data_IF_786154818782
#
_entry.id   IF_786154818782
#
_cell.length_a   1.000
_cell.length_b   1.000
_cell.length_c   1.000
_cell.angle_alpha   90.00
_cell.angle_beta   90.00
_cell.angle_gamma   90.00
#
_symmetry.space_group_name_H-M   'P 1'
#
loop_
_entity.id
_entity.type
_entity.pdbx_description
1 polymer ?
#
# COMPACT_ATOMS: atom_id res chain seq x y z
N UNK A 1 -2.13 9.34 10.66
CA UNK A 1 -3.01 8.70 11.40
C UNK A 1 -4.69 9.00 11.21
N UNK A 2 -5.01 10.29 11.32
CA UNK A 2 -6.00 10.77 11.92
C UNK A 2 -7.50 10.58 11.01
N UNK A 3 -7.42 10.04 9.52
CA UNK A 3 -8.19 9.44 9.02
C UNK A 3 -8.77 7.99 9.70
N UNK A 4 -7.79 6.93 9.93
CA UNK A 4 -7.67 5.60 10.28
C UNK A 4 -8.02 5.75 11.51
N UNK A 5 -7.88 6.52 12.47
CA UNK A 5 -7.79 6.18 14.04
C UNK A 5 -8.94 7.04 14.14
N UNK A 6 -9.72 8.04 13.61
CA UNK A 6 -10.93 8.60 13.84
C UNK A 6 -12.07 8.11 13.03
N UNK A 7 -11.73 7.27 11.97
CA UNK A 7 -13.27 6.89 11.05
C UNK A 7 -13.09 5.08 11.05
N UNK A 8 -11.68 5.08 10.06
CA UNK A 8 -12.03 3.31 9.84
C UNK A 8 -11.65 2.44 11.20
N UNK A 9 -10.44 2.63 11.65
CA UNK A 9 -11.10 1.85 13.14
C UNK A 9 -12.03 1.53 13.63
N UNK A 10 -13.17 2.86 14.07
CA UNK A 10 -14.25 3.32 14.97
C UNK A 10 -15.39 2.42 13.99
N UNK A 11 -15.28 2.65 12.20
CA UNK A 11 -16.14 2.01 12.10
C UNK A 11 -15.79 0.26 12.06
N UNK A 12 -14.52 -0.06 11.70
CA UNK A 12 -14.53 -1.53 12.02
C UNK A 12 -14.64 -2.53 13.40
N UNK A 13 -14.56 -1.38 14.25
CA UNK A 13 -15.00 -2.33 15.56
C UNK A 13 -16.99 -2.12 16.00
N UNK A 14 -17.62 -1.44 14.68
CA UNK A 14 -19.12 -1.50 14.49
C UNK A 14 -19.49 -0.14 15.17
N UNK A 15 -18.63 0.20 15.65
CA UNK A 15 -19.43 1.99 15.79
C UNK A 15 -20.05 2.97 14.36
N UNK A 16 -21.05 3.81 14.57
CA UNK A 16 -20.95 4.70 13.68
C UNK A 16 -22.31 3.93 12.60
N UNK A 17 -22.42 4.43 11.17
CA UNK A 17 -23.56 3.94 10.19
C UNK A 17 -23.06 3.03 9.32
N UNK A 18 -23.36 1.89 8.25
CA UNK A 18 -23.03 1.17 7.39
C UNK A 18 -22.00 2.22 5.95
N UNK A 19 -22.64 3.97 6.15
CA UNK A 19 -22.43 4.49 5.17
C UNK A 19 -21.50 5.42 5.80
N UNK A 20 -20.88 5.41 6.66
CA UNK A 20 -19.81 6.66 7.41
C UNK A 20 -18.35 6.75 6.51
N UNK A 21 -18.07 5.51 5.47
CA UNK A 21 -16.93 5.59 4.71
C UNK A 21 -17.24 5.41 3.26
N UNK A 22 -18.54 5.70 2.71
CA UNK A 22 -19.07 5.58 1.35
C UNK A 22 -18.08 6.84 0.72
N UNK A 23 -17.62 8.12 0.86
CA UNK A 23 -16.90 9.04 0.57
C UNK A 23 -15.50 8.55 0.49
N UNK A 24 -14.94 7.71 1.24
CA UNK A 24 -13.58 6.95 1.03
C UNK A 24 -13.63 5.70 0.09
N UNK A 25 -14.68 5.19 0.37
CA UNK A 25 -14.86 3.86 -0.82
C UNK A 25 -15.20 4.98 -2.16
N UNK A 26 -15.98 5.60 -2.17
CA UNK A 26 -15.85 6.47 -3.84
C UNK A 26 -14.47 6.97 -4.16
N UNK A 27 -13.46 7.62 -3.26
CA UNK A 27 -12.43 8.06 -3.47
C UNK A 27 -11.53 6.84 -4.24
N UNK A 28 -11.56 6.17 -2.82
CA UNK A 28 -10.67 4.61 -3.28
C UNK A 28 -11.09 4.20 -4.93
N UNK A 29 -12.05 4.37 -5.14
CA UNK A 29 -12.27 3.71 -6.56
C UNK A 29 -12.19 4.73 -7.62
N UNK A 30 -11.80 5.51 -7.69
CA UNK A 30 -11.78 6.81 -8.87
C UNK A 30 -10.64 6.66 -8.30
N UNK A 31 -9.31 6.51 -7.40
CA UNK A 31 -8.10 6.52 -7.34
C UNK A 31 -7.59 4.74 -8.25
N UNK A 32 -8.12 3.26 -7.81
CA UNK A 32 -7.95 2.92 -8.58
C UNK A 32 -8.10 2.17 -10.15
N UNK A 33 -9.03 3.48 -10.43
CA UNK A 33 -8.91 3.94 -11.97
C UNK A 33 -7.53 4.53 -12.36
N UNK A 34 -7.08 5.73 -11.71
CA UNK A 34 -6.15 6.56 -12.01
C UNK A 34 -4.91 5.91 -12.16
N UNK A 35 -4.66 4.84 -11.36
CA UNK A 35 -4.03 3.65 -11.00
C UNK A 35 -3.86 2.77 -11.64
N UNK A 36 -5.09 2.11 -12.65
CA UNK A 36 -5.13 1.57 -13.76
C UNK A 36 -4.22 2.12 -14.97
N UNK A 37 -5.14 3.34 -15.29
CA UNK A 37 -4.44 4.38 -16.10
C UNK A 37 -2.74 4.63 -16.52
N UNK A 38 -2.21 5.34 -15.10
CA UNK A 38 -0.93 5.49 -15.15
C UNK A 38 -0.26 4.09 -15.01
N UNK A 39 -0.78 3.13 -15.31
CA UNK A 39 0.10 1.77 -15.18
C UNK A 39 -0.13 1.49 -16.78
N UNK A 40 -1.00 1.78 -17.34
CA UNK A 40 -0.98 1.68 -18.69
C UNK A 40 -0.33 2.59 -19.88
N UNK A 41 0.15 3.31 -19.30
CA UNK A 41 1.32 4.45 -19.88
C UNK A 41 2.71 3.32 -19.24
N UNK A 42 3.19 3.07 -18.21
CA UNK A 42 4.34 2.41 -17.83
C UNK A 42 4.20 1.59 -18.52
N UNK A 43 3.34 0.39 -19.61
CA UNK A 43 3.42 -0.60 -20.26
C UNK A 43 3.46 -0.15 -21.49
N UNK A 44 3.10 0.77 -22.01
CA UNK A 44 2.96 1.24 -23.21
C UNK A 44 4.87 1.96 -23.32
N UNK A 45 5.63 2.14 -22.15
CA UNK A 45 6.60 3.11 -22.38
C UNK A 45 7.66 1.63 -22.38
N UNK A 46 7.15 0.71 -21.30
CA UNK A 46 8.26 -0.45 -21.21
C UNK A 46 7.99 -1.07 -23.07
N UNK A 47 7.10 -1.11 -23.81
CA UNK A 47 7.20 -1.20 -25.06
C UNK A 47 7.61 -1.21 -25.98
N UNK A 48 7.61 0.34 -25.92
CA UNK A 48 8.55 1.29 -26.73
C UNK A 48 9.69 1.39 -26.62
N UNK A 49 10.48 1.14 -25.10
CA UNK A 49 11.72 1.29 -24.84
C UNK A 49 12.31 -0.33 -24.92
N UNK A 50 11.72 -1.01 -25.16
CA UNK A 50 12.43 -2.96 -25.00
C UNK A 50 12.34 -3.31 -24.04
N UNK A 51 12.93 -4.68 -23.55
CA UNK A 51 12.84 -4.85 -22.27
C UNK A 51 14.58 -5.10 -22.14
N UNK A 52 15.02 -4.46 -21.26
CA UNK A 52 16.54 -3.76 -20.95
C UNK A 52 16.95 -2.45 -21.42
N UNK A 53 15.79 -2.01 -21.91
CA UNK A 53 16.40 -0.34 -22.08
C UNK A 53 16.81 0.45 -20.89
N UNK A 54 17.00 1.83 -20.98
CA UNK A 54 17.17 3.06 -20.68
C UNK A 54 15.58 2.82 -19.28
N UNK A 55 14.46 2.25 -19.70
CA UNK A 55 13.32 1.88 -18.50
C UNK A 55 13.38 0.68 -17.82
N UNK A 56 13.64 1.54 -16.40
CA UNK A 56 13.20 0.46 -15.23
C UNK A 56 12.43 -0.41 -15.05
N UNK A 57 11.79 -0.76 -15.82
CA UNK A 57 10.54 -1.76 -15.49
C UNK A 57 10.40 -1.95 -13.86
N UNK A 58 11.54 -2.45 -12.99
CA UNK A 58 11.52 -2.85 -11.78
C UNK A 58 10.81 -1.56 -10.83
N UNK A 59 11.37 -0.22 -11.48
CA UNK A 59 10.76 0.94 -10.59
C UNK A 59 9.54 1.22 -11.47
N UNK A 60 9.59 1.15 -12.31
CA UNK A 60 8.58 2.36 -12.99
C UNK A 60 7.12 1.78 -13.18
N UNK A 61 7.04 0.18 -13.52
CA UNK A 61 5.85 -0.40 -13.75
C UNK A 61 5.55 -1.06 -12.28
N UNK A 62 6.55 -2.13 -11.85
CA UNK A 62 6.36 -2.53 -11.00
C UNK A 62 6.30 -1.82 -9.37
N UNK A 63 7.31 -1.01 -9.25
CA UNK A 63 8.15 -0.70 -7.54
C UNK A 63 6.85 0.21 -7.34
N UNK A 64 7.17 1.20 -8.16
CA UNK A 64 6.17 2.74 -7.56
C UNK A 64 4.51 2.53 -7.79
N UNK A 65 4.00 3.29 -6.83
CA UNK A 65 2.58 3.17 -7.22
C UNK A 65 1.60 3.37 -8.51
N UNK A 66 2.63 4.77 -9.07
CA UNK A 66 2.20 5.22 -10.10
C UNK A 66 3.62 5.57 -11.23
N UNK A 67 3.70 5.63 -12.62
CA UNK A 67 4.52 6.39 -13.62
C UNK A 67 4.81 7.53 -13.29
N UNK A 68 6.06 7.15 -12.35
CA UNK A 68 7.06 8.29 -11.97
C UNK A 68 8.15 8.08 -11.57
N UNK A 69 8.50 9.42 -12.66
CA UNK A 69 10.04 8.94 -13.14
C UNK A 69 10.99 9.84 -12.53
N UNK A 70 10.66 10.59 -11.73
CA UNK A 70 11.38 11.66 -11.07
C UNK A 70 12.47 10.85 -9.71
N UNK A 71 13.40 11.43 -9.61
CA UNK A 71 14.93 10.77 -8.84
C UNK A 71 14.64 11.33 -7.48
N UNK A 72 14.42 11.88 -6.86
CA UNK A 72 15.07 12.19 -5.52
C UNK A 72 13.24 11.97 -5.03
N UNK A 73 13.42 11.74 -3.67
CA UNK A 73 12.31 10.84 -3.07
C UNK A 73 11.22 12.03 -2.54
N UNK A 74 11.71 12.91 -2.51
CA UNK A 74 10.43 14.57 -2.06
C UNK A 74 10.28 14.46 -3.67
N UNK A 75 10.77 14.51 -4.58
CA UNK A 75 10.14 14.91 -5.97
C UNK A 75 9.03 13.81 -6.01
N UNK A 76 9.74 12.30 -6.28
CA UNK A 76 8.52 11.15 -5.64
C UNK A 76 7.10 11.27 -5.24
N UNK A 77 7.37 12.07 -4.20
CA UNK A 77 6.38 12.54 -2.81
C UNK A 77 5.44 13.40 -3.50
N UNK A 78 6.08 14.43 -4.33
CA UNK A 78 5.18 15.58 -4.79
C UNK A 78 4.35 15.05 -6.08
N UNK A 79 4.84 13.93 -6.92
CA UNK A 79 4.15 13.48 -8.32
C UNK A 79 3.23 12.28 -7.29
N UNK A 80 3.22 11.67 -6.66
CA UNK A 80 2.19 10.80 -5.66
C UNK A 80 1.08 11.58 -4.98
N UNK A 81 1.16 12.82 -4.67
CA UNK A 81 0.49 13.91 -4.14
C UNK A 81 -0.23 14.53 -5.60
N UNK A 82 0.68 14.23 -6.81
CA UNK A 82 -0.21 14.92 -7.89
C UNK A 82 -1.22 13.39 -8.46
N UNK A 83 -0.51 12.87 -8.33
CA UNK A 83 -1.80 11.40 -9.17
C UNK A 83 -2.97 11.26 -7.96
N UNK A 84 -2.91 11.74 -6.58
CA UNK A 84 -4.01 11.60 -5.51
C UNK A 84 -5.17 12.66 -6.01
N UNK A 85 -4.21 13.87 -6.49
CA UNK A 85 -5.53 14.32 -7.06
C UNK A 85 -6.00 14.67 -8.22
N UNK A 86 -5.13 13.43 -9.03
CA UNK A 86 -5.57 13.41 -10.51
C UNK A 86 -7.25 12.90 -10.70
N UNK A 87 -7.91 12.80 -11.60
CA UNK A 87 -9.02 11.87 -12.10
C UNK A 87 -8.55 11.59 -13.45
N UNK A 88 -9.64 10.52 -13.60
CA UNK A 88 -9.45 9.49 -14.75
C UNK A 88 -9.11 10.18 -16.70
N UNK A 89 -9.68 11.46 -16.02
CA UNK A 89 -9.72 12.71 -17.69
C UNK A 89 -8.17 13.29 -17.49
N UNK A 90 -7.94 13.09 -16.41
CA UNK A 90 -6.53 14.13 -16.36
C UNK A 90 -4.92 13.05 -16.10
N UNK A 91 -4.88 11.78 -15.88
CA UNK A 91 -3.84 10.99 -15.36
C UNK A 91 -3.09 10.82 -16.51
N UNK A 92 -3.65 11.44 -17.79
CA UNK A 92 -2.79 10.95 -19.05
C UNK A 92 -1.43 11.67 -19.28
N UNK A 93 -1.73 13.16 -18.68
CA UNK A 93 -0.77 14.42 -19.15
C UNK A 93 0.21 14.40 -17.72
N UNK A 94 -0.41 13.65 -16.60
CA UNK A 94 0.31 13.72 -16.06
C UNK A 94 1.62 12.39 -16.45
N UNK A 95 1.11 11.01 -16.76
CA UNK A 95 2.24 10.13 -17.15
C UNK A 95 2.98 10.80 -18.25
N UNK A 96 2.37 11.44 -19.56
CA UNK A 96 3.13 11.77 -20.69
C UNK A 96 4.21 12.53 -19.58
N UNK A 97 3.75 13.64 -19.02
CA UNK A 97 4.97 14.73 -18.16
C UNK A 97 6.15 13.68 -17.57
N UNK A 98 5.72 12.28 -16.54
CA UNK A 98 6.55 11.94 -15.88
C UNK A 98 7.74 11.17 -17.15
N UNK A 99 7.02 10.90 -18.27
CA UNK A 99 7.75 9.83 -19.40
C UNK A 99 8.52 11.41 -20.08
N UNK A 100 7.99 12.40 -20.80
CA UNK A 100 9.00 13.70 -21.24
C UNK A 100 10.11 13.87 -20.01
N UNK A 101 10.21 13.86 -18.69
CA UNK A 101 11.04 14.26 -17.73
C UNK A 101 12.24 13.06 -17.66
N UNK A 102 11.92 11.96 -18.25
CA UNK A 102 12.62 10.70 -17.90
C UNK A 102 13.61 10.81 -19.78
N UNK A 103 12.96 10.59 -21.11
CA UNK A 103 13.12 10.93 -22.14
C UNK A 103 11.46 11.16 -23.14
N UNK A 104 12.11 12.63 -23.53
CA UNK A 104 11.56 13.02 -24.06
C UNK A 104 10.73 12.26 -25.59
N UNK A 105 11.85 11.68 -26.16
CA UNK A 105 11.81 10.75 -27.42
C UNK A 105 10.66 9.53 -27.57
N UNK A 106 10.86 9.09 -26.40
CA UNK A 106 10.15 7.89 -25.62
C UNK A 106 8.75 8.14 -25.25
N UNK A 107 8.44 9.52 -24.45
CA UNK A 107 7.40 10.17 -24.24
C UNK A 107 6.67 9.76 -25.78
N UNK A 108 7.15 11.02 -26.46
CA UNK A 108 6.52 11.67 -27.89
C UNK A 108 5.85 10.04 -28.98
N UNK A 109 6.54 8.73 -28.63
CA UNK A 109 5.82 7.68 -29.47
C UNK A 109 5.72 6.71 -28.48
N UNK A 110 5.04 6.62 -27.17
CA UNK A 110 4.78 5.76 -26.39
C UNK A 110 2.76 6.26 -26.17
N UNK A 111 1.88 5.16 -26.92
CA UNK A 111 0.56 5.12 -26.29
C UNK A 111 0.60 4.50 -24.84
N UNK A 112 -0.67 4.56 -24.12
CA UNK A 112 -0.58 3.68 -23.21
C UNK A 112 -1.42 2.64 -23.52
N UNK A 113 -1.14 1.31 -22.73
CA UNK A 113 -1.31 -0.04 -22.89
C UNK A 113 -3.10 -0.32 -23.02
N UNK A 114 -3.61 -0.36 -23.80
CA UNK A 114 -5.30 -0.79 -24.22
C UNK A 114 -5.65 -1.82 -23.68
N UNK A 115 -4.63 -3.14 -23.55
CA UNK A 115 -5.31 -4.44 -23.28
C UNK A 115 -5.40 -5.21 -21.66
N UNK A 116 -5.82 -4.06 -21.14
CA UNK A 116 -6.37 -4.02 -19.85
C UNK A 116 -7.52 -3.90 -19.48
N UNK A 117 -8.45 -4.25 -18.78
CA UNK A 117 -9.80 -3.46 -18.41
C UNK A 117 -10.27 -3.34 -16.83
N UNK A 118 -10.50 -2.08 -16.82
CA UNK A 118 -10.95 -1.90 -15.26
C UNK A 118 -12.25 -2.62 -14.74
N UNK A 119 -12.54 -3.06 -13.61
CA UNK A 119 -13.66 -3.40 -13.14
C UNK A 119 -14.76 -2.08 -13.33
N UNK A 120 -16.25 -2.56 -13.73
CA UNK A 120 -17.18 -1.40 -14.20
C UNK A 120 -17.63 -0.76 -12.96
N UNK A 121 -17.87 0.35 -12.98
CA UNK A 121 -18.32 1.68 -11.98
C UNK A 121 -18.93 0.84 -10.86
N UNK A 122 -20.28 0.30 -11.57
CA UNK A 122 -21.36 -0.52 -10.46
C UNK A 122 -20.67 -0.99 -9.51
N UNK A 123 -19.91 -1.65 -9.95
CA UNK A 123 -19.08 -3.11 -8.83
C UNK A 123 -17.74 -2.84 -8.35
N UNK A 124 -16.94 -1.44 -8.74
CA UNK A 124 -15.91 -1.71 -8.11
C UNK A 124 -15.57 -0.57 -6.70
N UNK A 125 -17.08 0.18 -6.14
CA UNK A 125 -16.75 0.46 -4.74
C UNK A 125 -16.88 -1.29 -3.95
N UNK A 126 -17.50 -2.55 -4.31
CA UNK A 126 -18.35 -3.32 -3.82
C UNK A 126 -16.90 -4.28 -3.70
N UNK A 127 -15.93 -4.10 -4.99
CA UNK A 127 -15.06 -4.87 -4.42
C UNK A 127 -13.63 -4.19 -3.87
N UNK A 128 -13.93 -3.09 -3.69
CA UNK A 128 -12.76 -1.87 -2.57
C UNK A 128 -13.06 -2.29 -1.53
N UNK A 129 -14.46 -2.78 -0.86
CA UNK A 129 -14.45 -2.25 0.53
C UNK A 129 -15.25 -3.53 0.89
N UNK A 130 -15.80 -4.81 0.37
CA UNK A 130 -16.32 -5.63 0.95
C UNK A 130 -15.93 -6.55 2.53
N UNK A 131 -14.43 -6.76 1.98
CA UNK A 131 -13.44 -6.85 3.34
C UNK A 131 -13.75 -6.39 4.34
N UNK A 132 -13.69 -4.95 4.26
CA UNK A 132 -14.26 -3.74 5.67
C UNK A 132 -15.47 -4.23 6.15
N UNK A 133 -16.55 -4.15 4.97
CA UNK A 133 -17.97 -4.89 6.24
C UNK A 133 -18.15 -5.85 6.24
N UNK A 134 -17.10 -7.04 5.69
CA UNK A 134 -17.15 -8.32 6.47
C UNK A 134 -16.44 -8.37 7.99
N UNK A 135 -15.42 -7.81 7.76
CA UNK A 135 -14.92 -7.58 9.19
C UNK A 135 -15.75 -6.80 10.15
N UNK A 136 -16.51 -5.65 9.59
CA UNK A 136 -17.37 -5.03 10.72
C UNK A 136 -18.54 -5.91 11.30
N UNK A 137 -18.82 -6.38 10.29
CA UNK A 137 -20.08 -7.51 10.40
C UNK A 137 -19.76 -8.98 11.11
N UNK A 138 -18.23 -8.80 11.16
CA UNK A 138 -17.88 -10.05 12.51
C UNK A 138 -18.04 -9.13 13.74
N UNK A 139 -17.29 -7.58 14.30
CA UNK A 139 -17.16 -6.84 15.05
C UNK A 139 -18.42 -6.80 15.70
N UNK A 140 -19.60 -6.41 14.90
CA UNK A 140 -21.20 -6.40 15.18
C UNK A 140 -22.04 -7.69 15.66
N UNK A 141 -21.24 -8.84 15.15
CA UNK A 141 -21.80 -10.01 15.62
C UNK A 141 -21.55 -10.31 17.00
N UNK A 142 -19.76 -10.34 17.18
CA UNK A 142 -19.00 -10.61 18.42
C UNK A 142 -20.08 -9.42 19.60
N UNK A 143 -20.01 -8.31 19.37
CA UNK A 143 -20.58 -6.92 20.61
C UNK A 143 -22.52 -7.63 20.49
N UNK A 144 -23.37 -8.44 19.87
CA UNK A 144 -24.85 -9.25 19.90
C UNK A 144 -24.45 -10.55 20.26
N UNK A 145 -23.05 -11.46 21.19
CA UNK A 145 -22.72 -12.58 21.39
C UNK A 145 -23.20 -13.55 20.76
N UNK A 146 -23.01 -13.10 19.13
CA UNK A 146 -22.79 -14.47 17.77
C UNK A 146 -21.64 -14.92 17.81
N UNK A 147 -21.32 -16.10 17.60
CA UNK A 147 -19.54 -16.25 16.98
C UNK A 147 -19.55 -16.50 15.50
N UNK A 148 -20.96 -16.34 14.78
CA UNK A 148 -20.96 -16.90 13.23
C UNK A 148 -20.81 -15.74 12.68
N UNK A 149 -20.63 -15.00 11.54
CA UNK A 149 -20.83 -14.40 10.39
C UNK A 149 -21.40 -14.57 8.54
N UNK A 150 -22.33 -14.67 8.38
CA UNK A 150 -22.18 -15.23 7.17
C UNK A 150 -21.00 -14.18 6.10
N UNK A 151 -20.73 -14.87 4.80
CA UNK A 151 -20.00 -14.53 4.08
C UNK A 151 -20.76 -13.18 3.36
N UNK A 152 -20.62 -12.29 2.25
CA UNK A 152 -21.16 -11.53 1.76
C UNK A 152 -21.24 -11.67 0.46
N UNK A 153 -20.57 -12.53 -0.46
CA UNK A 153 -20.98 -13.61 -1.57
C UNK A 153 -20.88 -14.93 -1.99
N UNK A 154 -20.70 -15.54 -0.83
CA UNK A 154 -21.57 -16.66 -1.31
C UNK A 154 -22.05 -17.53 0.38
N UNK A 155 -22.22 -18.16 0.15
CA UNK A 155 -23.33 -19.29 1.09
C UNK A 155 -22.34 -19.95 2.49
N UNK A 156 -20.88 -19.09 2.72
CA UNK A 156 -20.28 -19.56 3.69
C UNK A 156 -20.44 -18.89 4.73
N UNK A 157 -20.33 -19.27 6.20
CA UNK A 157 -20.07 -18.77 7.26
C UNK A 157 -18.37 -18.92 8.19
N UNK A 158 -18.19 -17.88 8.68
CA UNK A 158 -17.16 -17.60 9.00
C UNK A 158 -17.00 -17.44 10.43
N UNK A 159 -16.10 -17.74 11.29
CA UNK A 159 -16.01 -17.54 13.30
C UNK A 159 -15.58 -15.65 13.31
N UNK A 160 -16.48 -15.26 13.83
CA UNK A 160 -16.01 -13.75 13.84
C UNK A 160 -15.03 -13.53 14.59
N UNK A 161 -14.45 -14.12 15.80
CA UNK A 161 -13.28 -13.75 16.44
C UNK A 161 -11.80 -14.50 15.56
N UNK A 162 -12.08 -15.14 14.66
CA UNK A 162 -10.50 -16.02 13.53
C UNK A 162 -11.13 -14.41 12.93
N UNK A 163 -11.70 -14.17 12.30
CA UNK A 163 -12.30 -13.27 11.22
C UNK A 163 -10.82 -11.97 11.17
N UNK A 164 -11.59 -11.89 12.28
CA UNK A 164 -11.70 -10.37 13.00
C UNK A 164 -9.85 -10.22 13.41
N UNK A 165 -9.23 -11.04 14.17
CA UNK A 165 -8.32 -11.45 14.59
C UNK A 165 -7.26 -11.60 13.77
N UNK A 166 -6.94 -12.52 12.35
CA UNK A 166 -6.72 -12.84 11.89
C UNK A 166 -6.35 -12.07 10.25
N UNK A 167 -7.59 -11.53 10.06
CA UNK A 167 -7.41 -10.37 9.04
C UNK A 167 -7.33 -8.72 9.06
N UNK A 168 -7.49 -8.27 10.26
CA UNK A 168 -7.57 -6.74 10.39
C UNK A 168 -6.53 -5.98 10.03
N UNK A 169 -5.69 -6.32 10.31
CA UNK A 169 -4.32 -5.59 10.05
C UNK A 169 -4.17 -5.38 8.08
N UNK A 170 -4.46 -7.11 7.50
CA UNK A 170 -4.15 -7.10 6.50
C UNK A 170 -5.09 -6.60 5.52
N UNK A 171 -5.93 -6.57 5.64
CA UNK A 171 -7.53 -5.42 5.39
C UNK A 171 -7.47 -4.23 5.18
N UNK A 172 -6.96 -3.80 6.70
CA UNK A 172 -6.91 -2.15 6.78
C UNK A 172 -6.18 -1.81 5.97
N UNK A 173 -4.89 -2.39 5.99
CA UNK A 173 -3.84 -1.59 4.78
C UNK A 173 -4.14 -1.88 3.25
N UNK A 174 -5.10 -3.20 3.41
CA UNK A 174 -5.27 -3.26 2.06
C UNK A 174 -6.45 -2.15 1.64
N UNK A 175 -7.35 -1.89 2.25
CA UNK A 175 -7.97 -0.41 1.83
C UNK A 175 -7.05 0.65 1.85
N UNK A 176 -6.56 1.26 2.82
CA UNK A 176 -6.19 2.23 3.74
C UNK A 176 -4.60 2.10 1.96
N UNK A 177 -4.32 1.27 1.25
CA UNK A 177 -3.16 1.67 -0.04
C UNK A 177 -4.41 1.85 -0.95
N UNK A 178 -5.68 1.70 -1.22
CA UNK A 178 -5.96 2.65 -1.87
C UNK A 178 -6.70 3.89 -2.15
N UNK A 179 -6.18 4.24 -0.69
CA UNK A 179 -6.04 5.77 -0.25
C UNK A 179 -4.97 6.64 -0.36
N UNK A 180 -4.15 6.15 -0.25
CA UNK A 180 -2.52 6.13 0.24
C UNK A 180 -1.77 5.19 -0.73
N UNK A 181 -1.42 4.53 -1.86
CA UNK A 181 -0.64 4.32 -2.41
C UNK A 181 0.81 4.06 -1.72
N UNK A 182 1.05 2.69 -1.59
CA UNK A 182 2.19 2.11 -1.30
C UNK A 182 3.39 1.73 -2.40
N UNK A 183 4.53 1.25 -2.15
CA UNK A 183 5.45 0.78 -2.95
C UNK A 183 5.53 -0.69 -3.16
N UNK A 184 5.47 -1.48 -4.15
CA UNK A 184 5.97 -2.63 -3.70
C UNK A 184 7.21 -3.02 -4.29
N UNK A 185 7.58 -4.25 -3.19
CA UNK A 185 8.76 -4.72 -3.51
C UNK A 185 8.34 -6.55 -3.43
N UNK A 186 9.92 -7.10 -3.60
CA UNK A 186 9.90 -8.65 -3.95
C UNK A 186 11.34 -8.86 -2.71
N UNK A 187 10.88 -10.67 -1.99
CA UNK A 187 11.70 -10.40 -1.33
C UNK A 187 12.20 -10.01 -0.05
N UNK A 188 13.28 -10.14 0.98
CA UNK A 188 13.18 -9.60 2.13
C UNK A 188 14.38 -8.68 2.45
N UNK A 189 13.84 -7.88 1.83
CA UNK A 189 14.63 -6.24 1.82
C UNK A 189 13.49 -5.74 2.35
N UNK A 190 13.33 -5.78 3.22
CA UNK A 190 12.50 -4.25 4.14
C UNK A 190 13.32 -4.01 5.35
N UNK A 191 13.13 -2.99 5.69
CA UNK A 191 13.93 -2.19 6.55
C UNK A 191 14.77 -3.11 8.13
N UNK A 192 13.60 -3.85 8.23
CA UNK A 192 13.47 -4.62 9.80
C UNK A 192 14.46 -5.66 10.05
N UNK A 193 14.39 -6.33 8.62
CA UNK A 193 14.99 -7.76 8.63
C UNK A 193 16.34 -7.46 8.01
N UNK A 194 16.72 -6.01 6.92
CA UNK A 194 18.22 -6.04 6.68
C UNK A 194 18.82 -5.28 7.48
N UNK A 195 18.30 -4.79 8.64
CA UNK A 195 19.19 -4.63 9.63
C UNK A 195 19.92 -5.49 10.25
N UNK A 196 18.84 -6.35 10.64
CA UNK A 196 19.11 -7.42 11.45
C UNK A 196 20.32 -8.00 10.98
N UNK A 197 20.26 -8.89 9.61
CA UNK A 197 21.04 -9.15 8.65
C UNK A 197 22.77 -8.53 8.77
N UNK A 198 21.89 -6.50 8.31
CA UNK A 198 23.45 -5.98 8.63
C UNK A 198 24.36 -5.64 9.82
N UNK A 199 23.61 -6.85 10.98
CA UNK A 199 24.32 -6.67 12.68
C UNK A 199 24.30 -4.89 12.81
N UNK A 200 23.18 -4.37 12.69
CA UNK A 200 22.99 -3.02 13.26
C UNK A 200 21.94 -3.09 14.43
N UNK A 201 21.38 -4.30 14.17
CA UNK A 201 20.19 -4.58 15.22
C UNK A 201 18.99 -4.29 14.92
N UNK A 202 17.83 -4.21 15.64
CA UNK A 202 16.32 -3.32 15.12
C UNK A 202 16.39 -2.17 14.96
N UNK A 203 15.71 -1.86 13.71
CA UNK A 203 15.96 -0.65 12.95
C UNK A 203 15.18 0.49 14.12
N UNK A 204 15.92 1.81 14.60
CA UNK A 204 15.23 2.74 15.31
C UNK A 204 14.22 3.29 14.74
N UNK A 205 13.00 3.44 15.57
CA UNK A 205 11.50 4.09 15.23
C UNK A 205 10.47 3.00 14.61
N UNK A 206 11.27 1.77 14.30
CA UNK A 206 10.71 0.49 14.19
C UNK A 206 9.18 0.24 15.53
N UNK A 207 8.50 -0.61 15.75
CA UNK A 207 8.06 -1.47 16.46
C UNK A 207 7.17 -2.36 15.87
N UNK A 208 6.09 -3.10 16.57
CA UNK A 208 5.43 -3.98 16.05
C UNK A 208 4.12 -3.04 15.46
N UNK A 209 3.29 -3.91 15.01
CA UNK A 209 2.39 -3.76 13.83
C UNK A 209 1.04 -3.21 14.98
N UNK A 210 1.47 -3.17 16.14
CA UNK A 210 -0.04 -2.87 17.19
C UNK A 210 -0.46 -1.92 17.15
N UNK A 211 -0.02 -1.04 16.55
CA UNK A 211 -0.78 0.23 16.28
C UNK A 211 -2.40 0.49 15.26
N UNK A 212 -1.70 -0.61 14.60
CA UNK A 212 -3.00 -0.79 13.32
C UNK A 212 -4.02 -1.62 13.95
N UNK A 213 -3.83 -1.65 15.18
CA UNK A 213 -5.69 -2.35 16.12
C UNK A 213 -6.44 -1.24 16.65
N UNK A 214 -5.47 -0.19 16.70
CA UNK A 214 -5.94 0.86 17.86
C UNK A 214 -6.47 0.41 19.02
N UNK A 215 -7.90 0.74 18.89
CA UNK A 215 -8.76 0.17 20.43
C UNK A 215 -9.89 -1.22 20.31
N UNK A 216 -9.24 -1.79 19.06
CA UNK A 216 -10.01 -2.95 18.75
C UNK A 216 -10.07 -3.67 20.75
N UNK A 217 -8.45 -4.21 20.68
CA UNK A 217 -8.03 -5.07 21.84
C UNK A 217 -8.93 -4.65 23.35
N UNK A 218 -9.38 -2.81 23.17
CA UNK A 218 -10.13 -2.49 24.50
C UNK A 218 -11.28 -2.80 24.14
N UNK A 219 -11.69 -2.96 23.19
CA UNK A 219 -13.01 -3.25 22.68
C UNK A 219 -13.52 -4.83 22.85
N UNK A 220 -12.51 -5.53 22.29
CA UNK A 220 -12.87 -6.70 22.56
C UNK A 220 -11.71 -7.76 23.18
N UNK A 221 -11.85 -7.60 25.02
CA UNK A 221 -10.59 -8.09 25.19
C UNK A 221 -10.56 -9.55 25.59
N UNK A 222 -11.25 -9.81 25.33
CA UNK A 222 -11.47 -11.65 25.03
C UNK A 222 -10.63 -12.04 23.78
N UNK A 223 -10.43 -11.45 22.75
CA UNK A 223 -9.78 -12.27 21.81
C UNK A 223 -8.49 -12.19 21.83
N UNK A 224 -7.61 -12.78 21.07
CA UNK A 224 -6.11 -12.99 21.61
C UNK A 224 -5.98 -12.12 19.94
N UNK A 225 -5.37 -11.02 20.12
CA UNK A 225 -4.45 -10.14 19.15
C UNK A 225 -3.14 -10.26 18.89
N UNK A 226 -2.67 -10.75 17.77
CA UNK A 226 -1.50 -10.90 17.11
C UNK A 226 -0.71 -9.43 16.82
N UNK A 227 0.31 -9.65 17.15
CA UNK A 227 1.31 -8.56 16.82
C UNK A 227 2.72 -8.80 16.29
N UNK A 228 3.19 -8.27 14.76
CA UNK A 228 4.36 -8.39 14.52
C UNK A 228 5.45 -7.43 14.76
N UNK A 229 6.68 -7.80 14.83
CA UNK A 229 7.60 -7.15 14.41
C UNK A 229 8.10 -6.76 13.41
N UNK A 230 8.39 -8.01 12.46
CA UNK A 230 8.48 -7.68 10.91
C UNK A 230 8.07 -8.36 10.03
N UNK A 231 8.47 -8.69 9.06
CA UNK A 231 7.32 -9.87 8.02
C UNK A 231 8.48 -11.11 8.00
N UNK A 232 8.23 -11.87 8.47
CA UNK A 232 8.10 -13.74 8.17
C UNK A 232 7.98 -13.90 6.93
N UNK A 233 6.76 -13.78 6.46
CA UNK A 233 6.19 -14.94 5.46
C UNK A 233 5.36 -13.88 4.44
N UNK A 234 4.73 -14.47 3.33
CA UNK A 234 3.76 -13.94 2.16
C UNK A 234 2.57 -13.65 2.89
N UNK A 235 1.41 -12.47 2.50
CA UNK A 235 0.16 -11.67 3.26
C UNK A 235 0.69 -11.66 4.77
N UNK A 236 1.65 -10.88 5.35
CA UNK A 236 2.16 -10.48 6.62
C UNK A 236 2.23 -8.85 6.29
N UNK A 237 1.63 -8.05 7.56
CA UNK A 237 2.25 -7.31 7.96
C UNK A 237 3.33 -7.22 9.08
N UNK A 238 4.29 -6.55 9.04
CA UNK A 238 5.47 -6.23 9.74
C UNK A 238 5.60 -5.22 10.15
N UNK A 239 7.01 -4.56 10.65
CA UNK A 239 7.54 -3.56 11.49
C UNK A 239 6.49 -2.37 11.43
N UNK A 240 6.26 -1.28 12.15
CA UNK A 240 5.68 0.09 11.97
C UNK A 240 6.68 1.49 12.47
N UNK A 241 6.49 2.36 11.91
CA UNK A 241 6.76 3.51 12.63
C UNK A 241 5.61 4.41 12.71
N UNK A 242 5.47 4.86 14.06
CA UNK A 242 4.81 5.46 13.77
C UNK A 242 5.15 7.30 13.18
N UNK A 243 4.11 7.98 13.53
CA UNK A 243 4.18 9.33 12.20
C UNK A 243 5.50 10.31 13.28
N UNK A 244 5.43 10.37 14.62
CA UNK A 244 6.28 10.95 15.02
C UNK A 244 7.65 10.30 15.45
N UNK A 245 7.97 9.23 14.62
CA UNK A 245 9.09 8.49 14.98
C UNK A 245 9.88 8.27 13.29
N UNK A 246 8.84 8.89 12.34
CA UNK A 246 9.43 8.62 10.88
C UNK A 246 10.83 9.46 9.98
N UNK A 247 10.94 10.75 10.45
CA UNK A 247 11.66 11.66 10.60
C UNK A 247 13.28 10.77 11.36
N UNK A 248 13.13 9.92 12.35
CA UNK A 248 14.07 9.84 12.78
C UNK A 248 14.73 7.97 12.31
N UNK A 249 13.67 7.46 11.65
CA UNK A 249 13.69 5.93 11.29
C UNK A 249 14.53 6.15 9.53
N UNK A 250 13.58 7.47 9.14
CA UNK A 250 14.01 7.69 7.90
C UNK A 250 15.77 7.92 7.63
N UNK A 251 15.89 8.75 8.55
CA UNK A 251 17.64 9.36 9.00
C UNK A 251 18.42 8.47 8.66
N UNK A 252 17.96 7.28 9.68
CA UNK A 252 18.94 5.61 10.27
C UNK A 252 19.00 5.17 9.02
N UNK A 253 17.86 4.83 7.81
CA UNK A 253 17.72 4.32 7.19
C UNK A 253 19.08 4.96 6.00
N UNK A 254 18.85 6.18 5.70
CA UNK A 254 19.95 6.75 4.66
C UNK A 254 21.59 6.27 5.43
N UNK A 255 21.46 6.91 6.61
CA UNK A 255 22.97 6.73 7.24
C UNK A 255 23.61 5.49 7.14
N UNK A 256 22.81 4.06 6.88
CA UNK A 256 22.85 2.98 6.82
C UNK A 256 22.94 2.23 5.52
N UNK A 257 22.42 3.17 4.86
CA UNK A 257 22.12 2.56 3.23
C UNK A 257 23.61 1.68 2.36
N UNK A 258 24.54 1.99 2.76
CA UNK A 258 25.37 1.40 1.96
C UNK A 258 25.70 0.20 2.74
N UNK A 259 25.16 -0.05 3.91
CA UNK A 259 25.37 -1.20 4.24
C UNK A 259 24.38 -1.96 4.30
N UNK A 260 22.93 -1.45 4.41
CA UNK A 260 22.01 -2.60 4.49
C UNK A 260 21.99 -3.04 2.39
N UNK A 261 22.12 -2.59 1.73
CA UNK A 261 22.66 -2.41 0.16
C UNK A 261 23.39 -3.41 0.17
N UNK A 262 24.68 -3.81 1.00
CA UNK A 262 26.09 -4.94 0.82
C UNK A 262 25.60 -5.98 1.40
N UNK A 263 23.74 -6.40 2.21
CA UNK A 263 23.51 -7.58 2.50
C UNK A 263 23.45 -8.57 1.90
N UNK A 264 23.14 -8.31 0.65
CA UNK A 264 22.95 -9.48 0.00
C UNK A 264 23.64 -9.39 -1.88
N UNK A 265 24.41 -8.00 -1.75
CA UNK A 265 25.32 -7.33 -2.64
C UNK A 265 25.14 -7.58 -4.34
N UNK A 266 23.51 -6.92 -4.54
CA UNK A 266 22.51 -6.75 -5.34
C UNK A 266 22.06 -5.61 -5.80
N UNK A 267 21.69 -5.25 -6.69
CA UNK A 267 20.93 -3.51 -7.10
C UNK A 267 19.87 -3.77 -7.13
N UNK A 268 19.46 -5.07 -6.77
CA UNK A 268 17.60 -5.19 -6.37
C UNK A 268 17.47 -4.43 -5.29
N UNK A 269 18.31 -4.78 -4.23
CA UNK A 269 18.42 -4.46 -2.94
C UNK A 269 18.87 -2.43 -2.77
N UNK A 270 19.22 -1.98 -3.45
CA UNK A 270 20.05 -0.50 -3.42
C UNK A 270 18.78 -0.19 -4.14
N UNK A 271 17.98 -0.90 -5.13
CA UNK A 271 16.63 -0.18 -6.14
C UNK A 271 15.52 -0.36 -4.80
N UNK A 272 15.31 -1.07 -3.98
CA UNK A 272 14.42 -1.47 -2.78
C UNK A 272 14.32 -0.34 -1.67
N UNK A 273 15.51 -0.03 -1.47
CA UNK A 273 16.15 1.06 -0.09
C UNK A 273 15.99 2.32 -0.61
N UNK A 274 15.97 2.24 -2.08
CA UNK A 274 15.20 3.91 -2.34
C UNK A 274 13.78 3.70 -2.64
N UNK A 275 13.24 2.47 -2.54
CA UNK A 275 11.79 2.83 -2.53
C UNK A 275 11.41 2.91 -1.15
N UNK A 276 12.05 2.37 -0.20
CA UNK A 276 11.65 2.58 1.43
C UNK A 276 11.90 4.61 1.75
N UNK A 277 12.78 4.56 1.01
CA UNK A 277 12.82 5.92 1.46
C UNK A 277 12.19 6.98 0.95
N UNK A 278 11.67 6.53 -0.61
CA UNK A 278 10.68 7.54 -0.99
C UNK A 278 8.93 7.05 -0.15
N UNK A 279 8.71 5.63 -0.12
CA UNK A 279 7.77 5.96 0.96
C UNK A 279 7.91 6.46 2.37
N UNK A 280 9.31 6.35 2.80
CA UNK A 280 9.21 7.59 4.00
C UNK A 280 9.38 9.07 3.64
N UNK A 281 9.41 9.57 2.94
CA UNK A 281 9.11 10.64 2.33
C UNK A 281 7.86 10.76 1.95
N UNK A 282 7.02 10.34 1.94
CA UNK A 282 5.54 10.32 1.76
C UNK A 282 5.02 10.38 3.02
N UNK A 283 5.07 9.48 4.19
CA UNK A 283 5.00 9.68 5.67
C UNK A 283 5.45 10.42 5.79
N UNK A 284 6.49 11.29 6.18
CA UNK A 284 6.97 12.85 6.60
C UNK A 284 6.04 13.58 6.12
N UNK A 285 5.67 13.75 4.78
CA UNK A 285 5.09 14.84 4.35
C UNK A 285 3.75 15.00 4.46
N UNK A 286 2.92 14.03 4.89
CA UNK A 286 1.83 13.67 5.25
C UNK A 286 1.76 14.04 6.27
N UNK A 287 2.49 13.43 7.48
CA UNK A 287 2.48 13.45 8.89
C UNK A 287 1.57 11.61 9.11
N UNK A 288 1.66 10.88 8.01
CA UNK A 288 1.40 9.65 8.17
C UNK A 288 2.63 8.78 8.62
N UNK A 289 2.65 7.04 9.33
CA UNK A 289 3.31 6.75 9.60
C UNK A 289 3.84 5.48 8.45
N UNK A 290 4.91 4.90 8.79
CA UNK A 290 5.27 3.80 7.65
C UNK A 290 5.43 2.42 8.60
N UNK A 291 4.63 1.31 6.94
CA UNK A 291 4.43 0.14 7.61
C UNK A 291 4.59 -1.23 6.83
N UNK A 292 5.57 -1.98 7.31
CA UNK A 292 6.12 -3.48 6.29
C UNK A 292 4.94 -4.24 5.51
N UNK A 293 4.34 -4.40 4.22
CA UNK A 293 3.78 -5.32 4.52
C UNK A 293 3.90 -6.15 3.29
N UNK A 294 3.51 -7.45 2.84
CA UNK A 294 3.76 -8.39 1.81
C UNK A 294 2.20 -8.85 1.06
N UNK A 295 2.21 -8.91 -0.06
CA UNK A 295 1.32 -8.87 -0.95
C UNK A 295 -0.44 -8.36 -0.54
N UNK A 296 -0.12 -6.88 -0.08
CA UNK A 296 -1.29 -6.25 0.36
C UNK A 296 -2.03 -6.07 -1.26
N UNK A 297 -1.07 -5.68 -1.83
CA UNK A 297 -1.69 -5.66 -3.37
C UNK A 297 -0.95 -6.46 -4.38
N UNK A 298 -0.98 -7.82 -4.90
CA UNK A 298 -1.10 -8.02 -5.73
C UNK A 298 -0.60 -6.99 -6.80
N UNK A 299 0.34 -6.56 -8.06
CA UNK A 299 -0.30 -5.47 -9.01
C UNK A 299 -1.04 -6.34 -10.11
N UNK A 300 -1.96 -7.07 -9.76
CA UNK A 300 -3.03 -7.87 -10.69
C UNK A 300 -4.66 -7.90 -9.54
N UNK A 301 -4.79 -6.75 -9.02
CA UNK A 301 -6.45 -6.59 -8.78
C UNK A 301 -6.86 -5.91 -10.48
N UNK A 302 -6.77 -7.36 -11.07
CA UNK A 302 -7.99 -7.11 -12.39
C UNK A 302 -6.87 -6.59 -13.46
N UNK A 303 -6.21 -7.64 -14.62
CA UNK A 303 -5.91 -7.57 -16.00
C UNK A 303 -4.92 -6.51 -16.61
N UNK A 304 -3.51 -7.61 -16.08
CA UNK A 304 -2.60 -7.20 -16.92
C UNK A 304 -2.46 -8.50 -17.47
N UNK A 305 -2.93 -9.04 -18.37
CA UNK A 305 -3.04 -10.20 -18.99
C UNK A 305 -2.57 -11.46 -18.72
#
# INVERSE_FOLDING_TARGET
MGLIERRVLPYLAGAGHDTDLDDLVGYAAEQTKVRFRAKAWALGALKEAGYGGSFDSGLYVWGRPYLITAEAPEEVTEWVLRYMRATPDTVDELAKAALHQLDPALADRTEPDASGEVPDDENLPTFVFWKMRLLRSAALALRAGRTEVPDLFDDSVHDAAELLTGNLQFVLLEFTSRLLPGWMDRGKVWPTWLSVEAELGYPTGFGSNAPLLGALPQTFPRLEWESEESIHTNYTVGGFVLPAEVDAARTNLRANHSRLAAVHDDADTATSLRKCDEAFALAQRIGGGFVEATEIYSGMEGKMN
#
